data_IF_545271682665
#
_entry.id   IF_545271682665
#
_cell.length_a   1.000
_cell.length_b   1.000
_cell.length_c   1.000
_cell.angle_alpha   90.00
_cell.angle_beta   90.00
_cell.angle_gamma   90.00
#
_symmetry.space_group_name_H-M   'P 1'
#
loop_
_entity.id
_entity.type
_entity.pdbx_description
1 polymer ?
#
# COMPACT_ATOMS: atom_id res chain seq x y z
N UNK A 1 13.14 -48.96 5.20
CA UNK A 1 13.03 -48.03 4.25
C UNK A 1 13.89 -46.56 4.72
N UNK A 2 14.54 -46.23 3.52
CA UNK A 2 15.02 -45.04 3.53
C UNK A 2 14.20 -44.16 3.10
N UNK A 3 13.40 -43.40 4.65
CA UNK A 3 12.61 -41.62 3.80
C UNK A 3 13.45 -40.70 3.08
N UNK A 4 13.78 -40.62 1.64
CA UNK A 4 14.40 -39.48 1.51
C UNK A 4 13.47 -38.00 1.97
N UNK A 5 14.22 -37.07 2.31
CA UNK A 5 13.68 -35.66 2.65
C UNK A 5 13.57 -35.15 1.06
N UNK A 6 12.42 -34.79 0.76
CA UNK A 6 12.48 -33.93 -0.49
C UNK A 6 12.75 -32.20 -0.01
N UNK A 7 13.81 -31.45 -0.43
CA UNK A 7 13.53 -29.75 0.13
C UNK A 7 13.40 -29.85 -1.39
N UNK A 8 12.40 -28.52 -1.31
CA UNK A 8 11.93 -27.50 -2.66
C UNK A 8 12.56 -26.22 -1.83
N UNK A 9 13.11 -25.58 -2.58
CA UNK A 9 14.09 -24.20 -2.53
C UNK A 9 13.50 -23.76 -3.19
N UNK A 10 12.55 -22.47 -2.96
CA UNK A 10 11.38 -21.69 -4.20
C UNK A 10 12.32 -20.33 -3.88
N UNK A 11 11.99 -19.64 -5.63
CA UNK A 11 12.96 -18.73 -5.64
C UNK A 11 12.14 -17.40 -5.23
N UNK A 12 12.93 -16.65 -4.51
CA UNK A 12 12.32 -15.56 -3.72
C UNK A 12 11.33 -14.70 -4.93
N UNK A 13 9.98 -14.72 -4.52
CA UNK A 13 9.12 -13.91 -5.15
C UNK A 13 9.31 -12.18 -4.74
N UNK A 14 9.67 -11.42 -6.00
CA UNK A 14 10.08 -9.96 -5.87
C UNK A 14 9.01 -9.42 -5.68
N UNK A 15 9.00 -8.29 -5.00
CA UNK A 15 7.74 -7.44 -4.90
C UNK A 15 8.58 -5.39 -5.10
N UNK A 16 8.40 -4.88 -6.17
CA UNK A 16 8.72 -3.90 -6.33
C UNK A 16 7.96 -2.64 -5.99
N UNK A 17 8.75 -2.03 -4.84
CA UNK A 17 7.54 -1.28 -4.20
C UNK A 17 8.17 0.27 -4.70
N UNK A 18 7.31 1.52 -4.17
CA UNK A 18 7.31 2.65 -4.55
C UNK A 18 7.34 3.20 -3.39
N UNK A 19 8.02 4.33 -2.90
CA UNK A 19 7.78 5.11 -1.58
C UNK A 19 7.30 6.23 -1.52
N UNK A 20 6.56 7.53 -1.70
CA UNK A 20 6.37 8.81 -2.23
C UNK A 20 5.90 9.02 -1.25
N UNK A 21 5.94 10.47 -0.76
CA UNK A 21 6.06 11.34 0.41
C UNK A 21 5.00 12.67 -0.45
N UNK A 22 4.15 12.72 0.18
CA UNK A 22 2.90 13.33 -0.23
C UNK A 22 3.53 14.80 -0.06
N UNK A 23 3.27 15.80 -1.27
CA UNK A 23 3.94 17.10 -1.54
C UNK A 23 2.54 17.87 -1.84
N UNK A 24 1.86 19.31 -1.24
CA UNK A 24 0.96 19.92 -1.47
C UNK A 24 1.21 21.26 -2.08
N UNK A 25 2.82 20.93 -1.83
CA UNK A 25 2.83 22.33 -3.12
C UNK A 25 4.67 22.10 -3.22
N UNK A 26 5.44 22.18 -4.01
CA UNK A 26 6.66 22.07 -4.27
C UNK A 26 7.90 22.35 -3.04
N UNK A 27 7.84 20.92 -2.19
CA UNK A 27 8.89 20.98 -1.24
C UNK A 27 8.19 21.54 -0.03
N UNK A 28 6.75 21.40 0.16
CA UNK A 28 6.03 21.35 1.21
C UNK A 28 5.43 20.14 0.87
N UNK A 29 5.62 19.37 2.08
CA UNK A 29 5.46 17.93 2.23
C UNK A 29 4.30 17.75 3.05
N UNK A 30 3.37 17.57 3.23
CA UNK A 30 2.06 17.10 4.32
C UNK A 30 2.81 15.91 5.20
N UNK A 31 3.59 15.25 5.31
CA UNK A 31 4.32 14.63 6.22
C UNK A 31 5.28 16.08 6.64
N UNK A 32 5.55 15.28 8.58
CA UNK A 32 6.22 16.51 9.00
C UNK A 32 7.79 15.96 9.29
N UNK A 33 7.71 14.58 9.12
CA UNK A 33 9.19 13.48 8.96
C UNK A 33 9.23 13.21 7.94
N UNK A 34 10.12 13.14 7.21
CA UNK A 34 10.28 11.71 6.06
C UNK A 34 11.09 11.16 6.06
N UNK A 35 10.50 9.46 6.17
CA UNK A 35 11.37 8.35 6.60
C UNK A 35 12.73 7.87 5.09
N UNK A 36 13.73 7.36 5.91
CA UNK A 36 14.23 6.80 4.66
C UNK A 36 14.12 5.49 3.90
N UNK A 37 13.64 5.75 2.90
CA UNK A 37 12.86 4.26 2.53
C UNK A 37 14.02 3.37 2.36
N UNK A 38 15.02 3.44 2.21
CA UNK A 38 16.18 2.31 1.93
C UNK A 38 16.39 1.37 3.62
N UNK A 39 16.24 2.05 4.67
CA UNK A 39 16.57 1.87 5.98
C UNK A 39 15.16 0.71 5.88
N UNK A 40 13.93 1.23 5.65
CA UNK A 40 12.85 0.85 5.97
C UNK A 40 12.40 -0.72 5.30
N UNK A 41 12.69 -0.70 4.11
CA UNK A 41 12.81 -1.97 3.39
C UNK A 41 13.39 -2.58 3.25
N UNK A 42 15.03 -2.46 3.83
CA UNK A 42 15.92 -3.34 4.91
C UNK A 42 15.03 -3.88 5.69
N UNK A 43 14.31 -3.23 7.07
CA UNK A 43 13.65 -3.55 7.88
C UNK A 43 12.73 -4.70 7.41
N UNK A 44 11.92 -4.56 6.50
CA UNK A 44 10.54 -4.95 6.15
C UNK A 44 11.12 -5.97 5.49
N UNK A 45 12.24 -6.34 4.66
CA UNK A 45 12.99 -7.62 4.21
C UNK A 45 13.45 -8.49 5.43
N UNK A 46 13.70 -8.45 6.56
CA UNK A 46 14.34 -8.76 7.62
C UNK A 46 12.38 -9.90 8.17
N UNK A 47 11.50 -9.20 7.54
CA UNK A 47 9.98 -9.73 8.11
C UNK A 47 9.42 -10.42 7.04
N UNK A 48 9.85 -10.16 5.58
CA UNK A 48 8.80 -11.24 4.76
C UNK A 48 9.52 -12.33 3.98
N UNK A 49 10.90 -11.76 3.97
CA UNK A 49 12.19 -12.63 3.16
C UNK A 49 11.92 -14.35 4.03
N UNK A 50 12.13 -14.23 5.96
CA UNK A 50 12.34 -15.46 6.23
C UNK A 50 10.76 -16.01 6.29
N UNK A 51 9.17 -15.32 6.40
CA UNK A 51 8.36 -15.61 6.70
C UNK A 51 7.15 -16.03 5.56
N UNK A 52 7.74 -15.46 4.43
CA UNK A 52 6.89 -15.63 2.84
C UNK A 52 7.79 -16.11 2.20
N UNK A 53 9.39 -15.88 1.99
CA UNK A 53 10.24 -16.13 1.08
C UNK A 53 10.06 -14.90 0.00
N UNK A 54 9.54 -13.58 0.29
CA UNK A 54 9.02 -12.97 -0.43
C UNK A 54 10.24 -11.14 -0.22
N UNK A 55 10.75 -10.75 -1.42
CA UNK A 55 11.79 -9.77 -1.34
C UNK A 55 11.51 -8.48 -1.93
N UNK A 56 11.39 -7.22 -1.09
CA UNK A 56 11.02 -6.16 -1.61
C UNK A 56 12.35 -5.22 -2.29
N UNK A 57 11.62 -5.15 -3.55
CA UNK A 57 12.84 -3.97 -4.04
C UNK A 57 12.30 -2.69 -4.11
N UNK A 58 12.89 -1.46 -3.72
CA UNK A 58 12.68 -0.99 -3.68
C UNK A 58 13.07 0.45 -5.00
N UNK A 59 11.76 0.65 -5.52
CA UNK A 59 12.21 1.26 -6.80
C UNK A 59 12.14 2.81 -6.63
N UNK A 60 13.48 3.31 -6.93
CA UNK A 60 13.54 4.65 -7.13
C UNK A 60 12.35 5.44 -7.72
N UNK A 61 11.97 6.26 -6.68
CA UNK A 61 10.59 7.27 -6.88
C UNK A 61 10.86 8.71 -6.50
N UNK A 62 10.10 9.90 -6.99
CA UNK A 62 9.81 11.44 -6.50
C UNK A 62 8.90 11.26 -5.55
N UNK A 63 8.81 12.09 -4.65
CA UNK A 63 8.21 12.50 -3.75
C UNK A 63 6.51 13.01 -4.25
N UNK A 64 5.12 12.69 -4.57
CA UNK A 64 4.09 12.68 -5.22
C UNK A 64 3.41 14.12 -4.89
N UNK A 65 3.68 14.99 -5.78
CA UNK A 65 3.54 16.16 -5.86
C UNK A 65 1.71 16.27 -6.37
N UNK A 66 0.70 16.50 -5.63
CA UNK A 66 -0.59 16.75 -5.85
C UNK A 66 -0.88 18.32 -5.10
N UNK A 67 -0.88 19.07 -5.98
CA UNK A 67 -1.26 20.64 -6.04
C UNK A 67 -1.64 21.39 -6.71
N UNK A 68 -2.64 20.67 -7.13
CA UNK A 68 -4.11 21.19 -7.84
C UNK A 68 -5.35 20.83 -7.06
N UNK A 69 -5.59 22.12 -5.70
CA UNK A 69 -7.03 22.04 -5.58
C UNK A 69 -8.15 22.02 -6.20
N UNK A 70 -8.52 22.36 -7.63
CA UNK A 70 -9.33 22.85 -8.34
C UNK A 70 -9.75 21.20 -8.63
N UNK A 71 -8.56 20.16 -9.24
CA UNK A 71 -8.51 19.52 -9.87
C UNK A 71 -9.12 18.12 -8.72
N UNK A 72 -8.40 18.09 -7.26
CA UNK A 72 -8.80 17.43 -6.47
C UNK A 72 -10.13 17.69 -5.77
N UNK A 73 -10.50 19.14 -5.82
CA UNK A 73 -12.04 19.07 -5.81
C UNK A 73 -12.73 18.17 -6.68
N UNK A 74 -12.68 17.79 -7.95
CA UNK A 74 -13.65 17.70 -8.99
C UNK A 74 -12.92 15.71 -9.28
N UNK A 75 -12.03 15.75 -8.37
CA UNK A 75 -12.08 14.41 -8.28
C UNK A 75 -12.85 13.30 -7.02
N UNK A 76 -12.87 14.59 -6.00
CA UNK A 76 -13.54 14.53 -5.13
C UNK A 76 -15.33 14.30 -4.92
N UNK A 77 -15.81 14.80 -6.19
CA UNK A 77 -16.90 14.91 -6.53
C UNK A 77 -17.76 16.32 -5.48
N UNK A 78 -16.70 17.30 -5.34
CA UNK A 78 -16.82 18.15 -4.07
C UNK A 78 -17.15 19.55 -5.31
N UNK A 79 -18.31 20.09 -5.22
CA UNK A 79 -18.82 20.99 -6.06
C UNK A 79 -19.88 22.41 -4.96
N UNK A 80 -19.32 22.98 -5.35
CA UNK A 80 -20.15 24.67 -4.82
C UNK A 80 -21.97 24.14 -5.22
N UNK A 81 -22.65 25.00 -4.19
CA UNK A 81 -24.10 25.04 -4.87
C UNK A 81 -24.70 25.10 -6.08
N UNK A 82 -23.62 25.48 -7.06
CA UNK A 82 -24.20 25.77 -8.12
C UNK A 82 -24.03 24.17 -9.14
N UNK A 83 -23.30 23.36 -8.06
CA UNK A 83 -23.26 21.92 -8.94
C UNK A 83 -22.15 21.90 -9.83
N UNK A 84 -21.65 22.73 -10.20
CA UNK A 84 -20.66 23.16 -11.70
C UNK A 84 -18.89 23.49 -10.97
N UNK A 85 -18.65 24.66 -10.09
CA UNK A 85 -17.83 24.86 -9.86
C UNK A 85 -17.29 23.97 -8.74
N UNK A 86 -15.90 23.75 -8.65
CA UNK A 86 -15.32 22.55 -7.89
C UNK A 86 -14.95 23.43 -6.48
N UNK A 87 -15.58 23.25 -5.18
CA UNK A 87 -15.37 23.35 -4.10
C UNK A 87 -14.12 23.57 -3.59
N UNK A 88 -12.81 23.89 -3.81
CA UNK A 88 -11.70 24.21 -3.48
C UNK A 88 -11.17 24.18 -2.42
N UNK A 89 -12.05 24.68 -1.22
CA UNK A 89 -11.81 24.36 0.24
C UNK A 89 -12.00 23.04 0.64
N UNK A 90 -12.82 22.12 -0.32
CA UNK A 90 -12.76 20.62 0.20
C UNK A 90 -11.43 19.88 -0.61
N UNK A 91 -11.40 20.22 -1.66
CA UNK A 91 -10.47 20.10 -2.21
C UNK A 91 -8.65 19.95 -1.76
N UNK A 92 -8.38 20.86 -0.45
CA UNK A 92 -7.21 20.71 -0.13
C UNK A 92 -6.78 19.92 0.80
N UNK A 93 -5.41 18.53 1.22
CA UNK A 93 -5.60 17.98 2.04
C UNK A 93 -5.88 18.68 3.26
N UNK A 94 -6.54 17.92 4.20
CA UNK A 94 -6.24 18.47 5.60
C UNK A 94 -5.73 17.63 6.59
N UNK A 95 -5.12 17.83 8.09
CA UNK A 95 -4.12 17.57 8.49
C UNK A 95 -3.91 15.88 8.43
N UNK A 96 -4.99 15.07 8.68
CA UNK A 96 -5.63 13.67 8.81
C UNK A 96 -5.97 13.21 7.45
N UNK A 97 -5.42 12.40 6.90
CA UNK A 97 -6.08 11.94 5.50
C UNK A 97 -6.48 10.41 5.53
N UNK A 98 -8.22 10.47 4.89
CA UNK A 98 -8.73 8.77 4.87
C UNK A 98 -8.77 8.61 3.56
N UNK A 99 -8.64 6.96 3.28
CA UNK A 99 -8.81 6.38 1.97
C UNK A 99 -10.32 5.74 2.18
N UNK A 100 -11.15 5.05 3.48
CA UNK A 100 -12.22 4.50 3.09
C UNK A 100 -13.40 5.55 3.58
N UNK A 101 -15.27 5.84 3.00
CA UNK A 101 -15.50 6.94 3.27
C UNK A 101 -16.12 5.97 4.87
N UNK A 102 -16.47 7.04 5.81
CA UNK A 102 -16.82 6.59 7.07
C UNK A 102 -17.42 7.74 7.87
N UNK A 103 -18.85 7.64 7.78
CA UNK A 103 -19.52 8.83 8.52
C UNK A 103 -19.45 9.81 7.65
N UNK A 104 -19.48 10.81 8.16
CA UNK A 104 -19.10 12.17 7.24
C UNK A 104 -17.73 12.82 6.87
N UNK A 105 -16.91 12.12 6.49
CA UNK A 105 -15.32 12.45 6.37
C UNK A 105 -15.82 11.84 4.47
N UNK A 106 -14.57 12.33 3.63
CA UNK A 106 -14.78 12.18 2.45
C UNK A 106 -13.41 11.72 1.98
N UNK A 107 -13.56 10.53 1.76
CA UNK A 107 -12.47 9.53 0.78
C UNK A 107 -11.45 10.45 -0.14
N UNK A 108 -10.15 10.24 -0.25
CA UNK A 108 -9.25 10.77 -0.78
C UNK A 108 -8.35 9.85 -1.51
N UNK A 109 -9.02 8.40 -1.47
CA UNK A 109 -8.70 7.54 -2.12
C UNK A 109 -8.95 8.17 -4.02
N UNK A 110 -9.79 8.52 -4.76
CA UNK A 110 -9.72 9.08 -5.81
C UNK A 110 -8.88 9.70 -6.26
N UNK A 111 -8.37 10.68 -5.76
CA UNK A 111 -7.18 11.35 -5.90
C UNK A 111 -5.94 11.11 -5.70
N UNK A 112 -5.86 9.93 -5.27
CA UNK A 112 -4.13 8.91 -5.45
C UNK A 112 -4.69 8.30 -6.39
N UNK A 113 -5.77 7.31 -7.21
CA UNK A 113 -5.54 6.80 -7.70
C UNK A 113 -5.86 7.50 -9.39
N UNK A 114 -6.00 8.58 -9.41
CA UNK A 114 -5.71 9.94 -10.56
C UNK A 114 -4.74 10.19 -10.58
N UNK A 115 -3.83 10.57 -9.21
CA UNK A 115 -2.47 10.44 -9.74
C UNK A 115 -1.50 9.63 -10.01
N UNK A 116 -1.90 8.21 -9.22
CA UNK A 116 -1.33 7.09 -10.42
C UNK A 116 -1.65 6.94 -11.82
N UNK A 117 -3.05 7.65 -12.11
CA UNK A 117 -2.65 7.16 -13.53
C UNK A 117 -2.44 8.32 -14.43
N UNK A 118 -2.00 9.44 -13.83
CA UNK A 118 -1.37 10.50 -14.55
C UNK A 118 0.13 10.49 -14.16
N UNK A 119 0.62 9.88 -12.71
CA UNK A 119 2.00 9.94 -12.76
C UNK A 119 2.39 8.99 -12.30
N UNK A 120 2.34 7.90 -12.87
CA UNK A 120 2.86 6.48 -12.47
C UNK A 120 4.20 6.03 -12.22
N UNK A 121 4.56 5.15 -10.75
CA UNK A 121 6.11 5.03 -11.37
C UNK A 121 6.07 3.58 -12.15
N UNK A 122 7.22 3.75 -12.99
CA UNK A 122 7.22 2.49 -13.67
C UNK A 122 8.39 1.48 -13.01
N UNK A 123 7.42 0.19 -13.45
CA UNK A 123 8.28 -1.46 -12.94
C UNK A 123 7.54 -1.02 -11.29
N UNK A 124 6.79 -0.51 -11.00
CA UNK A 124 6.01 -0.98 -9.47
C UNK A 124 4.85 -1.76 -9.66
N UNK A 125 4.65 -2.19 -8.22
CA UNK A 125 3.56 -3.29 -7.86
C UNK A 125 2.62 -2.69 -7.08
N UNK A 126 3.74 -2.20 -6.54
CA UNK A 126 2.83 -0.89 -4.98
C UNK A 126 3.31 0.03 -4.47
N UNK A 127 2.52 1.02 -4.12
CA UNK A 127 2.73 2.03 -3.88
C UNK A 127 2.60 2.58 -2.51
N UNK A 128 3.15 2.90 -1.88
CA UNK A 128 3.41 4.29 -0.11
C UNK A 128 3.45 4.90 -0.33
N UNK A 129 2.49 6.13 -0.07
CA UNK A 129 2.30 7.65 -0.13
C UNK A 129 2.19 7.66 1.50
N UNK A 130 3.25 8.18 2.01
CA UNK A 130 3.68 8.60 3.21
C UNK A 130 3.14 10.00 3.51
N UNK A 131 1.98 10.28 4.40
CA UNK A 131 1.85 11.42 5.30
C UNK A 131 1.69 11.71 6.34
N UNK A 132 1.29 12.74 6.61
CA UNK A 132 1.15 13.42 8.26
C UNK A 132 0.59 12.22 9.55
N UNK A 133 -0.75 12.10 8.91
CA UNK A 133 -1.70 11.16 9.72
C UNK A 133 -2.71 10.51 8.76
N UNK A 134 -3.23 9.73 9.37
CA UNK A 134 -4.38 9.17 8.81
C UNK A 134 -5.80 8.83 9.59
N UNK A 135 -6.65 9.17 9.18
CA UNK A 135 -8.06 9.26 9.65
C UNK A 135 -8.46 7.69 9.23
N UNK A 136 -9.11 7.39 10.67
CA UNK A 136 -9.44 5.67 10.61
C UNK A 136 -10.97 5.92 11.58
N UNK A 137 -11.80 4.96 11.69
CA UNK A 137 -12.97 4.89 12.38
C UNK A 137 -12.80 4.37 13.59
N UNK A 138 -11.57 4.32 14.19
CA UNK A 138 -10.97 4.62 15.80
C UNK A 138 -10.21 5.40 16.28
N UNK A 139 -10.22 6.95 14.62
CA UNK A 139 -9.37 8.07 15.37
C UNK A 139 -8.59 7.84 14.51
N UNK A 140 -7.34 7.17 14.95
CA UNK A 140 -6.38 7.47 14.27
C UNK A 140 -5.19 6.13 13.78
N UNK A 141 -4.63 5.76 12.43
CA UNK A 141 -3.95 4.40 12.29
C UNK A 141 -2.59 5.09 11.78
N UNK A 142 -1.65 4.09 12.06
CA UNK A 142 -0.20 4.19 11.18
C UNK A 142 -0.28 4.14 9.85
N UNK A 143 -1.40 3.27 9.05
CA UNK A 143 -1.27 2.73 8.12
C UNK A 143 -2.74 2.16 7.84
N UNK A 144 -2.63 2.51 5.91
CA UNK A 144 -4.24 2.11 5.58
C UNK A 144 -4.13 1.51 4.01
N UNK A 145 -4.91 0.60 4.02
CA UNK A 145 -4.57 -0.36 2.68
C UNK A 145 -6.24 -0.69 2.62
N UNK A 146 -6.31 -0.29 1.23
CA UNK A 146 -7.58 -0.90 0.81
C UNK A 146 -6.78 -1.71 -0.64
N UNK A 147 -7.26 -2.97 -0.13
CA UNK A 147 -6.46 -4.13 -1.19
C UNK A 147 -6.72 -3.88 -2.57
N UNK A 148 -8.30 -3.56 -2.64
CA UNK A 148 -8.86 -3.45 -4.04
C UNK A 148 -7.61 -2.05 -5.09
N UNK A 149 -6.54 -1.14 -3.80
CA UNK A 149 -5.93 -0.17 -4.83
C UNK A 149 -4.87 -1.20 -5.29
N UNK A 150 -3.53 -0.40 -5.91
CA UNK A 150 -2.27 -0.86 -6.14
C UNK A 150 -1.62 0.71 -4.69
N UNK A 151 -2.29 0.75 -3.74
CA UNK A 151 -1.63 1.91 -2.72
C UNK A 151 -1.81 1.49 -1.67
N UNK A 152 -0.87 2.03 -0.35
CA UNK A 152 -1.69 2.57 1.10
C UNK A 152 -0.91 3.67 1.17
N UNK A 153 -1.53 3.94 2.21
CA UNK A 153 -1.31 4.90 2.75
C UNK A 153 -0.36 5.20 4.19
N UNK A 154 0.58 5.42 4.31
CA UNK A 154 1.54 5.23 6.01
C UNK A 154 1.30 6.33 6.46
N UNK A 155 1.37 6.83 7.83
CA UNK A 155 2.06 7.74 8.68
C UNK A 155 3.61 7.93 8.64
N UNK A 156 3.84 9.23 9.19
CA UNK A 156 5.42 9.52 9.50
C UNK A 156 5.95 9.11 10.32
N UNK A 157 4.91 8.87 11.20
CA UNK A 157 5.28 8.17 12.94
C UNK A 157 4.85 6.65 12.34
N UNK A 158 4.69 5.96 11.28
CA UNK A 158 4.51 4.33 11.20
C UNK A 158 5.73 3.97 11.37
N UNK A 159 5.91 2.63 11.94
CA UNK A 159 7.16 1.59 11.82
C UNK A 159 7.21 0.61 11.24
N UNK A 160 8.19 0.12 10.61
CA UNK A 160 8.59 -0.48 9.42
C UNK A 160 7.86 -2.09 9.41
N UNK A 161 7.00 -2.07 10.27
CA UNK A 161 6.41 -3.24 10.96
C UNK A 161 5.00 -2.76 10.46
N UNK A 162 4.56 -1.76 10.36
CA UNK A 162 3.15 -1.20 9.85
C UNK A 162 3.16 -1.19 7.99
N UNK A 163 4.39 -0.80 7.93
CA UNK A 163 4.19 -0.45 6.75
C UNK A 163 4.22 -2.08 6.13
N UNK A 164 5.40 -3.25 6.94
CA UNK A 164 5.00 -4.34 6.25
C UNK A 164 3.83 -5.61 6.82
N UNK A 165 2.87 -4.87 6.93
CA UNK A 165 1.59 -4.93 7.86
C UNK A 165 0.59 -4.25 6.19
N UNK A 166 1.23 -2.64 5.58
CA UNK A 166 0.11 -2.76 4.69
C UNK A 166 0.54 -3.49 3.64
N UNK A 167 1.99 -3.86 3.16
CA UNK A 167 2.58 -4.28 2.16
C UNK A 167 1.55 -6.47 2.23
N UNK A 168 1.14 -6.33 3.33
CA UNK A 168 0.68 -7.47 3.33
C UNK A 168 -0.64 -7.83 3.08
N UNK A 169 -1.59 -6.69 2.95
CA UNK A 169 -2.95 -6.45 2.54
C UNK A 169 -2.84 -6.58 0.98
N UNK A 170 -1.87 -5.88 0.02
CA UNK A 170 -1.89 -6.14 -1.06
C UNK A 170 -1.41 -7.63 -1.36
N UNK A 171 -0.73 -7.93 -0.75
CA UNK A 171 -0.19 -9.54 -1.16
C UNK A 171 -1.27 -10.42 -1.06
N UNK A 172 -2.10 -10.48 -0.19
CA UNK A 172 -3.02 -11.43 0.07
C UNK A 172 -4.62 -11.34 -0.53
N UNK A 173 -4.56 -10.07 -1.76
CA UNK A 173 -5.34 -10.12 -3.13
C UNK A 173 -4.92 -11.11 -4.05
N UNK A 174 -3.31 -10.60 -3.95
CA UNK A 174 -2.78 -11.10 -5.26
C UNK A 174 -2.74 -12.69 -5.17
N UNK A 175 -2.98 -13.40 -4.28
CA UNK A 175 -3.50 -14.49 -3.74
C UNK A 175 -5.09 -14.92 -3.79
N UNK A 176 -5.83 -14.30 -4.08
CA UNK A 176 -7.13 -14.60 -4.53
C UNK A 176 -7.96 -14.74 -3.23
N UNK A 177 -7.07 -15.28 -2.08
CA UNK A 177 -7.74 -15.19 -0.53
C UNK A 177 -8.85 -14.10 -0.04
N UNK A 178 -9.73 -14.30 -0.05
CA UNK A 178 -11.14 -12.99 -0.25
C UNK A 178 -11.76 -13.26 1.17
N UNK A 179 -11.63 -14.39 1.64
CA UNK A 179 -12.60 -15.14 3.18
C UNK A 179 -12.11 -16.14 4.36
N UNK A 180 -10.83 -16.09 4.14
CA UNK A 180 -10.17 -16.47 5.02
C UNK A 180 -9.70 -15.58 6.50
N UNK A 181 -10.71 -16.15 7.54
CA UNK A 181 -10.49 -15.35 8.80
C UNK A 181 -8.90 -15.00 9.56
N UNK A 182 -8.49 -14.07 9.77
CA UNK A 182 -6.87 -13.98 10.10
C UNK A 182 -6.20 -12.91 8.77
N UNK A 183 -5.59 -12.43 9.87
CA UNK A 183 -4.44 -11.25 9.16
C UNK A 183 -3.08 -12.09 8.98
N UNK A 184 -2.74 -12.14 7.10
CA UNK A 184 -1.34 -12.66 6.89
C UNK A 184 -0.30 -12.08 8.09
N UNK A 185 -0.35 -11.00 8.64
CA UNK A 185 0.50 -10.33 9.47
C UNK A 185 -0.51 -9.76 9.99
N UNK A 186 -0.35 -10.33 11.62
CA UNK A 186 -1.33 -9.59 12.49
C UNK A 186 0.01 -8.68 12.87
N UNK A 187 -0.32 -7.37 13.08
CA UNK A 187 0.59 -6.15 13.79
C UNK A 187 1.15 -7.25 15.14
N UNK A 188 2.26 -7.46 15.08
CA UNK A 188 3.33 -7.98 16.04
C UNK A 188 3.81 -9.12 15.46
N UNK A 189 3.75 -9.43 14.55
CA UNK A 189 5.18 -10.05 13.64
C UNK A 189 4.43 -11.82 14.22
N UNK A 190 3.43 -12.07 14.33
CA UNK A 190 2.77 -13.34 14.37
C UNK A 190 1.56 -13.62 13.68
N UNK A 191 2.27 -13.40 12.43
CA UNK A 191 1.09 -13.72 11.58
C UNK A 191 1.41 -15.57 11.37
N UNK A 192 -0.55 -15.50 11.00
CA UNK A 192 -0.15 -17.61 10.77
C UNK A 192 0.51 -18.22 9.85
N UNK A 193 1.68 -18.70 10.00
CA UNK A 193 2.34 -19.27 9.16
C UNK A 193 1.16 -20.36 8.05
N UNK A 194 0.79 -19.66 6.51
CA UNK A 194 0.63 -20.11 5.58
C UNK A 194 0.77 -22.18 6.18
N UNK A 195 0.20 -22.84 6.02
CA UNK A 195 0.69 -24.48 6.27
C UNK A 195 1.50 -24.65 4.45
N UNK A 196 2.62 -25.14 5.15
CA UNK A 196 3.65 -25.49 3.65
C UNK A 196 2.75 -25.85 2.63
N UNK A 197 1.98 -26.90 3.20
CA UNK A 197 0.52 -27.18 2.13
C UNK A 197 -0.15 -26.24 1.28
N UNK A 198 -0.75 -25.49 1.67
CA UNK A 198 -1.20 -24.48 0.76
C UNK A 198 0.06 -23.44 0.20
N UNK A 199 0.93 -23.14 0.84
CA UNK A 199 1.72 -22.46 0.25
C UNK A 199 2.31 -22.71 -1.59
N UNK A 200 2.88 -24.45 -1.25
CA UNK A 200 3.00 -24.75 -2.55
C UNK A 200 1.77 -24.71 -3.82
N UNK A 201 0.94 -24.62 -3.09
CA UNK A 201 -0.86 -24.67 -4.35
C UNK A 201 -0.59 -23.07 -4.40
N UNK A 202 -0.32 -22.13 -3.90
CA UNK A 202 -0.51 -20.42 -3.63
C UNK A 202 0.79 -19.81 -4.31
N UNK A 203 1.98 -20.56 -4.35
CA UNK A 203 3.15 -20.02 -5.10
C UNK A 203 3.73 -20.87 -7.03
N UNK A 204 2.45 -22.06 -6.96
CA UNK A 204 2.80 -22.58 -8.22
C UNK A 204 1.22 -22.24 -9.01
N UNK A 205 0.34 -21.85 -9.00
CA UNK A 205 -0.83 -21.28 -9.38
C UNK A 205 -0.17 -20.30 -10.34
N UNK A 206 1.27 -19.40 -10.12
CA UNK A 206 1.32 -18.52 -11.37
C UNK A 206 2.94 -19.59 -12.15
N UNK A 207 3.10 -20.63 -12.23
CA UNK A 207 3.72 -21.09 -12.79
C UNK A 207 2.77 -21.95 -13.92
N UNK A 208 1.73 -21.86 -13.66
CA UNK A 208 0.57 -22.97 -14.94
C UNK A 208 -0.13 -21.92 -15.74
N UNK A 209 -0.08 -20.36 -15.53
CA UNK A 209 -0.64 -20.06 -16.70
C UNK A 209 0.05 -20.18 -17.97
N UNK A 210 0.21 -21.09 -18.88
CA UNK A 210 0.33 -21.33 -19.93
C UNK A 210 -0.33 -19.99 -20.82
N UNK A 211 0.84 -19.19 -21.58
CA UNK A 211 0.39 -17.97 -22.62
C UNK A 211 -0.21 -18.78 -23.24
N UNK A 212 -1.61 -18.04 -24.26
CA UNK A 212 -2.08 -18.99 -25.50
C UNK A 212 -1.26 -18.17 -26.54
N UNK A 213 -1.27 -19.47 -27.34
CA UNK A 213 -0.28 -19.36 -28.47
C UNK A 213 -1.52 -18.60 -29.54
#
# INVERSE_FOLDING_TARGET
>A
MITKLRVFVLENRIVRLAVRPLQTAPGVFHAKVLPDPVAFVYEMNEIWAPQANVLIDLVPSKPALIDDPDQIARDLGAVEADGITPDTKKGVFPEKIQMLTYGNLRSFAPVFLSYLGTDPVKNTDFTLFVVHAIAAYAGHTSGLTDPSYQFALVSEDAAARDWAHELGHFLRRAHGESVVGGELMVSGGEGEKIPVQDAVKVFNKLHTQKLPH
#
